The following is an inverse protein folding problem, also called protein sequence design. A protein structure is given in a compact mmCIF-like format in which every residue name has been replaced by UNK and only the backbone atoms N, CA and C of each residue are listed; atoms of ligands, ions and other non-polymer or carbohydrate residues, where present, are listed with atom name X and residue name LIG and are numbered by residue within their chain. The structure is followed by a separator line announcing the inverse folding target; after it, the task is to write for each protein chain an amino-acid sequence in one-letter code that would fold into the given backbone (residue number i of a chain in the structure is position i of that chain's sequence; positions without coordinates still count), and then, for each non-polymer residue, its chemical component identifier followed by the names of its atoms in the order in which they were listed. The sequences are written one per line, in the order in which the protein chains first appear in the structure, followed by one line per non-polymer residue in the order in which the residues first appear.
data_IF_756166168152
#
_entry.id   IF_756166168152
#
_cell.length_a   1.000
_cell.length_b   1.000
_cell.length_c   1.000
_cell.angle_alpha   90.00
_cell.angle_beta   90.00
_cell.angle_gamma   90.00
#
_symmetry.space_group_name_H-M   'P 1'
#
loop_
_entity.id
_entity.type
_entity.pdbx_description
1 polymer ?
#
# COMPACT_ATOMS: atom_id res chain seq x y z
N UNK A 1 -17.51 -40.33 11.89
CA UNK A 1 -16.06 -39.23 11.24
C UNK A 1 -16.48 -38.65 12.50
N UNK A 2 -15.20 -38.64 13.26
CA UNK A 2 -15.11 -38.24 14.73
C UNK A 2 -14.94 -36.76 15.08
N UNK A 3 -16.07 -35.93 15.79
CA UNK A 3 -15.95 -34.50 16.16
C UNK A 3 -14.87 -33.98 16.33
N UNK A 4 -14.62 -34.94 17.32
CA UNK A 4 -12.81 -33.89 17.58
C UNK A 4 -11.97 -34.03 16.54
N UNK A 5 -11.78 -34.61 15.50
CA UNK A 5 -11.17 -34.80 14.37
C UNK A 5 -11.38 -33.42 13.32
N UNK A 6 -12.56 -33.59 13.23
CA UNK A 6 -13.47 -31.89 12.44
C UNK A 6 -12.70 -30.72 13.39
N UNK A 7 -13.03 -30.83 14.84
CA UNK A 7 -12.46 -29.51 15.45
C UNK A 7 -10.96 -29.21 15.55
N UNK A 8 -10.01 -29.91 15.56
CA UNK A 8 -8.46 -30.25 15.83
C UNK A 8 -8.24 -29.80 14.19
N UNK A 9 -8.87 -29.76 13.14
CA UNK A 9 -8.35 -29.37 11.81
C UNK A 9 -8.88 -27.96 11.68
N UNK A 10 -9.87 -28.03 12.22
CA UNK A 10 -10.79 -26.38 12.25
C UNK A 10 -9.90 -25.40 12.78
N UNK A 11 -9.31 -25.96 13.78
CA UNK A 11 -7.93 -24.77 14.56
C UNK A 11 -6.76 -25.23 14.03
N UNK A 12 -6.35 -26.30 13.57
CA UNK A 12 -4.90 -26.14 12.82
C UNK A 12 -4.73 -26.08 11.57
N UNK A 13 -6.15 -25.51 10.55
CA UNK A 13 -6.22 -24.45 9.61
C UNK A 13 -6.23 -22.74 9.66
N UNK A 14 -7.40 -22.36 9.99
CA UNK A 14 -7.93 -21.11 10.02
C UNK A 14 -6.44 -20.56 11.21
N UNK A 15 -5.64 -20.58 12.13
CA UNK A 15 -4.93 -20.20 12.80
C UNK A 15 -3.97 -19.43 11.82
N UNK A 16 -3.00 -20.77 11.21
CA UNK A 16 -1.63 -20.74 9.91
C UNK A 16 -2.40 -19.28 9.01
N UNK A 17 -3.62 -19.85 8.69
CA UNK A 17 -4.02 -19.35 6.98
C UNK A 17 -4.50 -17.95 6.85
N UNK A 18 -4.88 -17.72 8.49
CA UNK A 18 -5.03 -15.91 8.53
C UNK A 18 -4.24 -15.32 8.93
N UNK A 19 -2.88 -16.00 9.23
CA UNK A 19 -1.46 -15.19 9.22
C UNK A 19 -1.02 -15.38 7.76
N UNK A 20 -0.95 -16.00 7.33
CA UNK A 20 -0.56 -16.22 5.91
C UNK A 20 -0.92 -15.14 5.15
N UNK A 21 -2.38 -14.87 5.08
CA UNK A 21 -3.08 -13.94 4.31
C UNK A 21 -2.44 -12.75 4.68
N UNK A 22 -2.24 -12.56 5.78
CA UNK A 22 -1.56 -11.15 6.49
C UNK A 22 -0.44 -10.86 6.57
N UNK A 23 0.12 -12.01 5.52
CA UNK A 23 1.69 -11.63 5.62
C UNK A 23 1.76 -11.08 4.33
N UNK A 24 0.89 -11.81 2.92
CA UNK A 24 0.42 -11.44 1.84
C UNK A 24 0.13 -10.24 1.73
N UNK A 25 -0.70 -9.70 2.58
CA UNK A 25 -1.07 -8.03 2.69
C UNK A 25 -0.03 -7.25 2.83
N UNK A 26 0.65 -7.43 3.63
CA UNK A 26 1.89 -6.48 4.24
C UNK A 26 2.86 -6.84 3.45
N UNK A 27 3.31 -8.23 2.50
CA UNK A 27 4.10 -7.99 1.23
C UNK A 27 3.69 -7.09 -0.18
N UNK A 28 2.19 -7.51 -0.27
CA UNK A 28 1.31 -6.69 -1.48
C UNK A 28 1.58 -4.95 -1.33
N UNK A 29 1.25 -4.65 0.04
CA UNK A 29 1.38 -2.91 0.44
C UNK A 29 3.12 -2.22 0.29
N UNK A 30 4.32 -3.23 0.50
CA UNK A 30 5.65 -2.97 0.19
C UNK A 30 5.70 -2.57 -1.65
N UNK A 31 5.46 -4.27 -1.87
CA UNK A 31 6.02 -4.17 -3.09
C UNK A 31 4.66 -3.11 -3.99
N UNK A 32 3.34 -2.56 -4.03
CA UNK A 32 2.81 -1.09 -4.29
C UNK A 32 3.82 -0.20 -3.74
N UNK A 33 4.11 0.03 -2.84
CA UNK A 33 4.87 1.29 -2.85
C UNK A 33 6.39 1.07 -3.14
N UNK A 34 6.75 -0.27 -3.69
CA UNK A 34 8.18 -0.14 -3.80
C UNK A 34 8.22 -0.10 -5.30
N UNK A 35 7.04 -0.39 -6.39
CA UNK A 35 6.56 -0.06 -7.29
C UNK A 35 6.45 1.13 -8.14
N UNK A 36 5.74 2.12 -6.88
CA UNK A 36 5.63 3.49 -7.36
C UNK A 36 7.24 4.36 -7.50
N UNK A 37 7.76 4.05 -6.17
CA UNK A 37 8.94 4.95 -5.94
C UNK A 37 9.95 4.32 -7.08
N UNK A 38 10.14 3.25 -7.56
CA UNK A 38 10.81 2.70 -8.62
C UNK A 38 10.71 3.49 -10.33
N UNK A 39 8.95 3.61 -10.39
CA UNK A 39 8.66 4.39 -11.36
C UNK A 39 8.54 5.85 -11.39
N UNK A 40 8.89 6.06 -9.98
CA UNK A 40 9.12 7.53 -10.05
C UNK A 40 10.42 7.91 -9.99
N UNK A 41 11.48 7.49 -9.71
CA UNK A 41 12.96 6.61 -9.56
C UNK A 41 13.07 6.67 -11.43
N UNK A 42 12.89 5.63 -12.14
CA UNK A 42 13.21 5.72 -13.60
C UNK A 42 12.66 6.99 -13.98
N UNK A 43 11.54 7.70 -13.96
CA UNK A 43 11.39 8.67 -14.86
C UNK A 43 12.40 9.91 -14.71
N UNK A 44 12.89 10.19 -12.86
CA UNK A 44 13.58 10.92 -13.02
C UNK A 44 15.14 11.02 -13.18
N UNK A 45 15.46 9.68 -13.50
CA UNK A 45 16.97 9.56 -13.40
C UNK A 45 17.91 9.81 -15.17
N UNK A 46 19.07 10.26 -14.70
CA UNK A 46 19.19 11.72 -14.55
C UNK A 46 18.40 12.41 -15.70
N UNK A 47 17.67 13.69 -15.28
CA UNK A 47 17.36 14.76 -15.46
C UNK A 47 18.49 16.04 -16.08
N UNK A 48 18.93 16.07 -17.11
CA UNK A 48 19.93 16.74 -16.59
C UNK A 48 20.41 18.26 -16.11
N UNK A 49 21.42 18.75 -16.46
CA UNK A 49 20.91 20.39 -16.40
C UNK A 49 20.30 21.53 -17.34
N UNK A 50 19.97 20.79 -18.30
CA UNK A 50 19.24 21.42 -19.33
C UNK A 50 17.80 22.06 -18.81
N UNK A 51 17.57 20.73 -18.43
CA UNK A 51 15.69 21.00 -17.26
C UNK A 51 15.91 22.26 -16.72
N UNK A 52 14.86 23.35 -17.17
CA UNK A 52 14.83 24.51 -16.29
C UNK A 52 16.16 25.63 -16.59
N UNK A 53 17.17 25.60 -17.86
CA UNK A 53 18.23 26.20 -17.76
C UNK A 53 17.71 27.27 -18.61
N UNK A 54 19.00 27.83 -19.50
CA UNK A 54 18.79 29.16 -19.93
C UNK A 54 18.42 28.66 -21.24
N UNK A 55 18.72 27.90 -21.46
CA UNK A 55 18.70 27.31 -23.45
C UNK A 55 17.09 26.43 -23.44
N UNK A 56 16.51 27.38 -24.20
CA UNK A 56 14.86 26.99 -24.74
C UNK A 56 15.45 25.67 -25.39
N UNK A 57 16.05 25.25 -26.61
CA UNK A 57 15.83 24.24 -27.49
C UNK A 57 16.67 23.25 -26.19
N UNK A 58 17.38 22.86 -25.73
CA UNK A 58 17.94 21.95 -24.56
C UNK A 58 16.77 21.69 -23.72
N UNK A 59 15.91 22.62 -23.15
CA UNK A 59 14.79 22.63 -22.24
C UNK A 59 13.84 21.74 -22.53
N UNK A 60 13.47 21.64 -23.80
CA UNK A 60 12.77 20.85 -24.88
C UNK A 60 12.87 20.07 -25.44
N UNK A 61 13.87 19.40 -25.51
CA UNK A 61 14.98 18.58 -25.76
C UNK A 61 14.67 17.16 -24.04
N UNK A 62 14.61 18.01 -23.50
CA UNK A 62 14.93 17.25 -21.93
C UNK A 62 13.59 16.86 -21.61
N UNK A 63 12.45 18.04 -21.90
CA UNK A 63 10.97 17.77 -21.58
C UNK A 63 10.42 16.59 -22.33
N UNK A 64 10.67 16.50 -23.74
CA UNK A 64 10.01 15.61 -24.79
C UNK A 64 11.09 13.94 -24.13
N UNK A 65 12.18 14.15 -23.92
CA UNK A 65 12.78 12.47 -23.31
C UNK A 65 12.23 12.26 -22.14
N UNK A 66 11.43 13.39 -21.12
CA UNK A 66 10.91 13.04 -20.08
C UNK A 66 9.61 12.53 -20.18
N UNK A 67 9.21 13.25 -21.27
CA UNK A 67 7.46 12.99 -21.58
C UNK A 67 7.29 11.40 -22.28
N UNK A 68 8.58 11.05 -23.16
CA UNK A 68 8.78 10.12 -23.54
C UNK A 68 8.82 8.82 -23.08
N UNK A 69 9.62 8.65 -21.80
CA UNK A 69 9.39 7.73 -20.60
C UNK A 69 8.61 8.22 -19.88
N UNK A 70 7.57 8.78 -19.37
CA UNK A 70 6.62 8.78 -18.61
C UNK A 70 5.29 8.14 -19.42
N UNK A 71 5.23 8.03 -20.83
CA UNK A 71 4.67 6.96 -21.59
C UNK A 71 5.07 5.43 -21.49
N UNK A 72 6.33 5.65 -21.72
CA UNK A 72 6.33 4.46 -21.76
C UNK A 72 6.32 3.29 -20.36
N UNK A 73 6.86 4.59 -19.04
CA UNK A 73 6.67 3.77 -17.91
C UNK A 73 5.16 4.03 -17.29
N UNK A 74 3.95 4.60 -18.43
CA UNK A 74 2.56 4.11 -18.38
C UNK A 74 2.28 2.95 -18.78
N UNK A 75 2.65 1.90 -19.74
CA UNK A 75 2.73 0.64 -20.05
C UNK A 75 2.57 -0.22 -18.91
N UNK A 76 3.78 0.24 -18.05
CA UNK A 76 3.79 -0.91 -16.69
C UNK A 76 2.60 -0.92 -15.89
N UNK A 77 1.67 -0.30 -16.11
CA UNK A 77 0.26 -0.08 -15.11
C UNK A 77 -0.13 -1.55 -14.95
N UNK A 78 -0.23 -2.35 -15.90
CA UNK A 78 -0.72 -3.96 -15.68
C UNK A 78 0.05 -4.50 -14.42
N UNK A 79 1.75 -4.10 -14.12
CA UNK A 79 2.31 -5.04 -12.90
C UNK A 79 1.79 -4.02 -12.00
N UNK A 80 1.45 -3.12 -11.27
CA UNK A 80 1.08 -2.31 -10.81
C UNK A 80 -0.57 -3.14 -9.89
N UNK A 81 -1.32 -4.15 -10.81
CA UNK A 81 -2.83 -4.78 -10.54
C UNK A 81 -2.14 -6.26 -9.40
N UNK A 82 -1.12 -6.45 -9.81
CA UNK A 82 -0.21 -7.71 -9.10
C UNK A 82 -0.07 -7.27 -7.41
N UNK A 83 0.32 -6.22 -7.01
CA UNK A 83 0.13 -6.26 -5.54
C UNK A 83 -1.21 -5.62 -5.00
N UNK A 84 -2.08 -5.32 -5.50
CA UNK A 84 -3.20 -4.31 -5.51
C UNK A 84 -3.94 -5.78 -5.12
N UNK A 85 -4.61 -6.68 -6.43
CA UNK A 85 -4.90 -8.00 -6.08
C UNK A 85 -4.51 -8.93 -5.12
N UNK A 86 -3.32 -9.14 -4.97
CA UNK A 86 -2.76 -9.85 -3.75
C UNK A 86 -3.30 -9.30 -2.46
N UNK A 87 -3.51 -7.78 -1.91
CA UNK A 87 -3.78 -7.56 -0.53
C UNK A 87 -5.21 -7.37 -0.79
N UNK A 88 -6.25 -7.16 -1.61
CA UNK A 88 -7.76 -7.62 -1.84
C UNK A 88 -8.10 -8.86 -2.01
N UNK A 89 -7.49 -9.47 -2.17
CA UNK A 89 -7.93 -11.27 -2.44
C UNK A 89 -7.49 -11.92 -0.55
N UNK A 90 -6.33 -11.32 -0.62
CA UNK A 90 -5.87 -11.41 1.15
C UNK A 90 -7.21 -10.99 2.01
N UNK A 91 -7.41 -9.31 2.24
CA UNK A 91 -7.99 -9.10 3.11
C UNK A 91 -9.77 -9.41 2.96
N UNK A 92 -10.06 -9.95 1.93
CA UNK A 92 -11.16 -10.61 1.70
C UNK A 92 -10.87 -12.40 2.39
N UNK A 93 -10.19 -12.75 1.76
CA UNK A 93 -9.63 -14.18 2.26
C UNK A 93 -9.92 -13.79 3.99
N UNK A 94 -9.18 -13.25 4.85
CA UNK A 94 -9.23 -12.99 6.06
C UNK A 94 -10.57 -12.60 6.94
N UNK A 95 -11.43 -11.73 5.68
CA UNK A 95 -12.65 -11.55 6.71
C UNK A 95 -13.75 -13.03 5.80
N UNK A 96 -13.45 -13.50 5.25
CA UNK A 96 -13.90 -14.82 4.89
C UNK A 96 -13.76 -15.88 6.50
N UNK A 97 -12.29 -15.71 6.30
CA UNK A 97 -12.14 -16.87 7.49
C UNK A 97 -12.97 -16.36 8.95
N UNK A 98 -13.18 -15.05 8.72
CA UNK A 98 -12.90 -14.46 10.24
C UNK A 98 -14.74 -14.59 10.20
N UNK A 99 -15.53 -14.36 8.99
CA UNK A 99 -17.21 -14.62 9.42
C UNK A 99 -17.34 -16.56 9.07
N UNK A 100 -16.47 -17.07 9.10
CA UNK A 100 -16.91 -18.80 8.88
C UNK A 100 -16.39 -19.27 10.54
N UNK A 101 -16.15 -17.94 11.52
CA UNK A 101 -15.82 -18.62 12.59
C UNK A 101 -16.73 -18.10 13.69
N UNK A 102 -17.23 -16.59 13.14
CA UNK A 102 -18.27 -15.99 14.07
C UNK A 102 -19.72 -17.08 13.93
N UNK A 103 -19.89 -18.32 12.94
CA UNK A 103 -20.61 -19.21 12.94
C UNK A 103 -20.69 -20.07 14.52
N UNK A 104 -19.36 -20.60 15.33
CA UNK A 104 -19.09 -21.23 15.87
C UNK A 104 -18.36 -20.74 17.19
N UNK A 105 -18.19 -19.22 17.37
CA UNK A 105 -17.97 -18.88 18.76
C UNK A 105 -18.91 -18.45 19.09
N UNK A 106 -18.40 -18.77 21.01
CA UNK A 106 -19.26 -17.94 21.97
C UNK A 106 -19.29 -16.25 22.38
N UNK A 107 -20.16 -15.81 22.42
CA UNK A 107 -19.97 -14.69 23.23
C UNK A 107 -18.41 -14.08 23.00
N UNK A 108 -17.76 -13.77 24.35
CA UNK A 108 -16.77 -12.95 24.71
C UNK A 108 -15.57 -13.11 23.30
N UNK A 109 -15.46 -14.37 22.25
CA UNK A 109 -14.62 -14.70 21.37
C UNK A 109 -15.25 -14.24 20.02
N UNK A 110 -16.99 -14.16 19.88
CA UNK A 110 -17.37 -13.59 18.67
C UNK A 110 -17.09 -12.44 18.67
N UNK A 111 -17.44 -11.27 20.06
CA UNK A 111 -17.12 -10.03 20.47
C UNK A 111 -15.62 -9.95 19.61
N UNK A 112 -14.83 -10.36 19.87
CA UNK A 112 -13.44 -10.34 19.97
C UNK A 112 -13.02 -10.54 18.20
N UNK A 113 -13.87 -11.33 17.43
CA UNK A 113 -13.66 -11.73 16.07
C UNK A 113 -14.62 -10.56 15.44
N UNK A 114 -15.55 -10.22 15.79
CA UNK A 114 -16.12 -9.30 14.59
C UNK A 114 -15.33 -8.54 15.42
N UNK A 115 -14.78 -7.40 16.00
CA UNK A 115 -13.72 -6.84 16.22
C UNK A 115 -12.58 -6.68 14.80
N UNK A 116 -11.99 -7.89 15.29
CA UNK A 116 -11.48 -8.48 13.83
C UNK A 116 -11.58 -8.48 12.50
N UNK A 117 -12.99 -8.94 12.12
CA UNK A 117 -13.23 -8.64 11.26
C UNK A 117 -14.02 -6.92 10.69
N UNK A 118 -13.68 -5.94 11.75
CA UNK A 118 -14.55 -4.97 11.29
C UNK A 118 -12.49 -4.35 11.10
N UNK A 119 -11.74 -5.03 11.30
CA UNK A 119 -11.03 -4.34 11.51
C UNK A 119 -10.01 -4.66 9.91
N UNK A 120 -9.95 -5.83 9.73
CA UNK A 120 -9.81 -6.37 8.10
C UNK A 120 -10.73 -5.48 7.38
N UNK A 121 -12.26 -5.19 7.34
CA UNK A 121 -12.49 -4.61 6.27
C UNK A 121 -12.14 -3.09 6.40
N UNK A 122 -11.74 -2.30 7.81
CA UNK A 122 -11.47 -1.09 7.52
C UNK A 122 -9.68 -1.03 6.94
N UNK A 123 -8.91 -1.89 7.13
CA UNK A 123 -7.81 -2.27 6.25
C UNK A 123 -8.55 -2.57 4.71
N UNK A 124 -8.93 -3.22 3.95
CA UNK A 124 -9.42 -2.84 3.01
C UNK A 124 -9.53 -1.77 2.45
N UNK A 125 -10.71 -0.59 3.50
CA UNK A 125 -10.77 0.12 2.45
C UNK A 125 -10.19 1.36 2.34
N UNK A 126 -9.00 1.10 3.54
CA UNK A 126 -7.83 1.90 3.73
C UNK A 126 -6.89 1.78 2.62
N UNK A 127 -6.83 0.54 2.34
CA UNK A 127 -5.60 -0.23 1.50
C UNK A 127 -6.13 0.41 -0.52
N UNK A 128 -7.77 0.20 -0.50
CA UNK A 128 -8.52 1.04 -1.69
C UNK A 128 -7.77 2.23 -1.93
N UNK A 129 -7.84 3.13 -0.58
CA UNK A 129 -8.09 4.87 -0.61
C UNK A 129 -6.63 4.59 -0.57
N UNK A 130 -5.09 4.20 -0.13
CA UNK A 130 -4.08 4.25 -0.35
C UNK A 130 -3.34 3.83 -1.51
N UNK A 131 -3.75 3.20 -2.38
CA UNK A 131 -3.90 2.69 -3.98
C UNK A 131 -4.34 3.77 -4.77
N UNK A 132 -5.59 4.40 -4.60
CA UNK A 132 -6.01 5.62 -5.47
C UNK A 132 -4.93 6.60 -5.22
N UNK A 133 -4.41 6.70 -4.18
CA UNK A 133 -4.00 8.02 -4.24
C UNK A 133 -2.23 7.88 -4.44
N UNK A 134 -1.96 6.69 -4.60
CA UNK A 134 -0.70 6.41 -5.49
C UNK A 134 -0.55 6.18 -7.09
N UNK A 135 -2.23 5.79 -6.99
CA UNK A 135 -2.39 6.70 -8.95
C UNK A 135 -2.48 8.06 -9.29
N UNK A 136 -3.09 8.65 -8.74
CA UNK A 136 -3.25 9.89 -8.61
C UNK A 136 -1.73 10.66 -8.61
N UNK A 137 -0.73 10.38 -7.52
CA UNK A 137 0.58 11.00 -7.18
C UNK A 137 1.26 10.33 -8.70
N UNK A 138 0.99 9.07 -9.47
CA UNK A 138 1.70 8.63 -10.35
C UNK A 138 1.40 9.74 -11.57
N UNK A 139 -0.25 9.78 -11.64
CA UNK A 139 -0.91 10.77 -13.07
C UNK A 139 -0.01 12.03 -12.76
N UNK A 140 0.09 12.46 -11.62
CA UNK A 140 0.42 14.29 -11.56
C UNK A 140 2.05 14.28 -11.56
N UNK A 141 2.85 13.34 -11.31
CA UNK A 141 4.34 13.19 -11.54
C UNK A 141 4.58 13.09 -13.03
N UNK A 142 3.71 12.34 -13.30
CA UNK A 142 3.79 12.24 -14.68
C UNK A 142 3.18 13.32 -15.57
N UNK A 143 2.60 14.12 -15.61
CA UNK A 143 1.90 14.92 -16.39
C UNK A 143 2.71 16.39 -15.78
N UNK A 144 3.12 16.62 -14.55
CA UNK A 144 3.76 17.48 -13.88
C UNK A 144 5.23 17.72 -14.52
N UNK A 145 6.10 16.79 -14.55
CA UNK A 145 7.46 16.92 -14.71
C UNK A 145 8.04 16.87 -15.92
N UNK A 146 7.50 16.62 -17.00
CA UNK A 146 8.23 17.82 -18.22
C UNK A 146 7.58 18.71 -17.97
N UNK A 147 6.35 19.66 -17.84
CA UNK A 147 6.34 20.78 -17.77
C UNK A 147 7.00 21.63 -16.73
N UNK A 148 7.31 20.97 -15.71
CA UNK A 148 8.59 21.55 -14.49
C UNK A 148 9.89 21.98 -15.86
N UNK A 149 10.32 20.98 -16.26
CA UNK A 149 11.61 20.93 -17.16
C UNK A 149 11.22 22.00 -18.52
N UNK A 150 9.93 22.79 -18.16
CA UNK A 150 9.87 24.14 -19.39
C UNK A 150 9.74 25.30 -18.87
N UNK A 151 9.52 25.17 -17.61
CA UNK A 151 10.21 26.92 -16.43
C UNK A 151 10.92 26.69 -16.68
N UNK A 152 11.85 28.77 -16.79
CA UNK A 152 12.77 29.13 -16.77
C UNK A 152 13.32 29.41 -15.32
N UNK A 153 14.08 28.33 -14.81
CA UNK A 153 14.37 28.39 -13.21
C UNK A 153 15.47 29.64 -12.70
N UNK A 154 15.80 30.10 -13.75
CA UNK A 154 17.28 30.73 -13.98
C UNK A 154 16.56 32.05 -13.66
N UNK A 155 15.77 32.69 -14.47
CA UNK A 155 15.15 34.14 -13.83
C UNK A 155 14.63 34.48 -12.58
N UNK A 156 14.62 33.61 -11.47
CA UNK A 156 14.02 33.84 -10.18
C UNK A 156 15.80 33.50 -9.14
N UNK A 157 16.67 33.72 -9.78
CA UNK A 157 17.71 33.39 -8.98
C UNK A 157 18.98 32.64 -8.60
N UNK A 158 20.02 32.53 -8.07
CA UNK A 158 21.18 31.65 -8.30
C UNK A 158 21.22 30.40 -7.55
N UNK A 159 20.17 29.23 -7.10
CA UNK A 159 19.94 28.40 -6.79
C UNK A 159 20.51 27.50 -7.64
N UNK A 160 21.09 26.69 -7.32
CA UNK A 160 21.69 25.30 -8.03
C UNK A 160 21.04 24.45 -8.71
N UNK A 161 20.50 23.96 -9.62
CA UNK A 161 19.40 23.89 -10.63
C UNK A 161 18.91 22.60 -10.04
N UNK A 162 19.65 21.59 -9.04
CA UNK A 162 19.21 19.98 -8.40
C UNK A 162 18.32 20.80 -7.42
N UNK A 163 19.05 21.17 -6.96
CA UNK A 163 17.96 22.21 -5.62
C UNK A 163 16.83 22.98 -6.04
N UNK A 164 16.66 23.54 -6.69
CA UNK A 164 15.51 24.59 -7.10
C UNK A 164 14.55 23.68 -8.12
N UNK A 165 15.11 22.66 -8.56
CA UNK A 165 14.13 21.74 -9.49
C UNK A 165 13.56 20.72 -8.39
N UNK A 166 14.34 20.23 -7.09
CA UNK A 166 13.91 19.10 -6.02
C UNK A 166 12.62 20.59 -5.38
N UNK A 167 13.22 21.76 -5.40
CA UNK A 167 12.20 22.67 -4.26
C UNK A 167 11.03 23.21 -5.66
N UNK A 168 11.05 23.27 -7.02
CA UNK A 168 9.58 23.35 -7.13
C UNK A 168 9.02 22.24 -7.73
N UNK A 169 9.65 20.88 -7.61
CA UNK A 169 9.17 19.68 -7.50
C UNK A 169 8.27 20.02 -5.92
N UNK A 170 8.82 19.98 -4.89
CA UNK A 170 8.57 20.45 -3.62
C UNK A 170 7.51 21.17 -3.21
N UNK A 171 7.35 22.15 -4.17
CA UNK A 171 6.57 23.24 -3.80
C UNK A 171 5.37 22.96 -5.25
N UNK A 172 5.20 22.46 -6.10
CA UNK A 172 4.38 22.00 -7.11
C UNK A 172 3.93 20.86 -6.44
N UNK A 173 4.41 19.91 -5.20
CA UNK A 173 3.95 18.84 -4.68
C UNK A 173 3.15 19.40 -3.14
N UNK A 174 3.52 20.76 -2.63
CA UNK A 174 2.96 21.85 -1.41
C UNK A 174 2.05 22.46 -1.99
N UNK A 175 2.17 23.52 -3.05
CA UNK A 175 0.42 23.83 -3.28
C UNK A 175 -0.50 23.02 -3.91
N UNK A 176 0.06 21.94 -4.54
CA UNK A 176 -1.02 21.22 -4.88
C UNK A 176 -1.13 19.95 -3.59
N UNK A 177 -1.64 20.61 -2.04
CA UNK A 177 -1.38 20.34 -0.96
C UNK A 177 -2.47 19.13 -0.65
N UNK A 178 -3.13 18.91 -1.65
CA UNK A 178 -3.77 17.29 -1.94
C UNK A 178 -3.06 16.43 -2.62
N UNK A 179 -2.07 16.22 -3.27
CA UNK A 179 -1.27 15.37 -3.44
C UNK A 179 0.02 14.70 -2.38
N UNK A 180 0.19 15.69 -1.57
CA UNK A 180 0.95 15.10 -0.59
C UNK A 180 0.17 14.98 1.50
N UNK A 181 -0.63 14.61 1.02
CA UNK A 181 -1.41 13.20 1.90
C UNK A 181 -0.36 12.26 1.81
N UNK A 182 0.57 12.14 2.27
CA UNK A 182 1.63 11.33 1.76
C UNK A 182 1.06 9.63 1.00
N UNK A 183 0.94 9.76 0.48
CA UNK A 183 0.65 7.97 0.35
C UNK A 183 1.34 7.04 0.96
N UNK A 184 2.62 7.25 1.29
CA UNK A 184 3.61 6.60 2.29
C UNK A 184 2.99 6.37 3.32
N UNK A 185 2.63 7.52 4.45
CA UNK A 185 2.29 7.78 5.66
C UNK A 185 1.00 7.02 5.47
N UNK A 186 -0.41 6.83 4.76
CA UNK A 186 -1.05 5.75 4.63
C UNK A 186 -0.72 4.54 4.65
N UNK A 187 0.12 4.57 3.87
CA UNK A 187 0.70 3.05 3.71
C UNK A 187 1.45 2.33 5.40
N UNK A 188 2.14 3.36 5.74
CA UNK A 188 2.64 3.07 7.37
C UNK A 188 1.31 2.73 8.33
N UNK A 189 -0.07 3.52 8.28
CA UNK A 189 -1.13 3.49 8.53
C UNK A 189 -1.64 2.43 8.27
N UNK A 190 -1.49 1.96 7.30
CA UNK A 190 -1.92 0.71 6.65
C UNK A 190 -0.85 -0.66 7.39
N UNK A 191 -0.04 -0.20 7.26
CA UNK A 191 0.58 -1.65 7.80
C UNK A 191 0.57 -1.57 9.35
N UNK A 192 0.81 -0.71 10.04
CA UNK A 192 0.60 -1.00 11.55
C UNK A 192 -1.19 -1.21 12.17
N UNK A 193 -2.04 -0.77 11.39
CA UNK A 193 -2.90 -1.58 11.34
C UNK A 193 -2.98 -2.98 10.50
N UNK A 194 -2.57 -3.84 9.91
CA UNK A 194 -2.27 -5.05 9.19
C UNK A 194 -1.56 -5.58 10.50
N UNK A 195 -0.48 -5.10 11.18
CA UNK A 195 0.46 -5.72 12.03
C UNK A 195 -0.31 -5.98 13.80
N UNK A 196 -1.29 -4.70 13.84
CA UNK A 196 -2.48 -5.05 15.03
C UNK A 196 -3.74 -5.93 14.51
N UNK A 197 -3.99 -6.04 13.49
CA UNK A 197 -4.49 -7.22 13.13
C UNK A 197 -3.98 -8.67 12.83
N UNK A 198 -2.86 -8.70 12.58
CA UNK A 198 -2.21 -10.07 13.01
C UNK A 198 -2.15 -10.56 14.25
N UNK A 199 -1.52 -9.75 15.13
CA UNK A 199 -1.19 -9.51 16.52
C UNK A 199 -2.46 -10.42 17.13
N UNK A 200 -3.62 -9.14 16.74
CA UNK A 200 -5.29 -9.50 17.02
C UNK A 200 -5.63 -10.95 16.67
N UNK A 201 -5.28 -11.32 15.86
CA UNK A 201 -5.44 -12.75 15.00
C UNK A 201 -4.71 -14.01 15.97
N UNK A 202 -3.53 -13.89 15.79
CA UNK A 202 -2.57 -14.74 16.86
C UNK A 202 -3.41 -14.73 18.45
N UNK A 203 -3.44 -13.80 18.99
CA UNK A 203 -3.90 -13.90 20.34
C UNK A 203 -5.44 -14.41 19.92
N UNK A 204 -5.86 -14.49 19.57
CA UNK A 204 -7.57 -14.90 19.50
C UNK A 204 -7.14 -16.13 19.11
N UNK A 205 -6.50 -16.53 18.23
CA UNK A 205 -6.53 -18.17 17.90
C UNK A 205 -5.90 -18.91 19.21
N UNK A 206 -4.94 -17.92 19.81
CA UNK A 206 -4.96 -19.07 20.71
C UNK A 206 -5.58 -19.15 21.91
N UNK A 207 -6.80 -18.21 22.30
CA UNK A 207 -7.84 -18.02 23.26
C UNK A 207 -8.74 -19.05 22.49
N UNK A 208 -8.73 -19.06 21.32
CA UNK A 208 -9.62 -20.31 20.94
C UNK A 208 -9.07 -21.50 21.05
N UNK A 209 -8.18 -21.98 20.67
CA UNK A 209 -7.11 -23.37 21.02
C UNK A 209 -7.16 -23.52 22.63
N UNK A 210 -6.86 -22.59 23.39
CA UNK A 210 -7.06 -22.71 24.79
C UNK A 210 -8.37 -23.03 25.04
N UNK A 211 -9.09 -22.41 24.51
CA UNK A 211 -10.82 -22.70 25.23
C UNK A 211 -10.88 -24.52 24.97
N UNK A 212 -10.69 -24.65 23.95
CA UNK A 212 -10.95 -26.14 23.66
C UNK A 212 -9.97 -27.44 24.20
N UNK A 213 -8.90 -26.60 24.66
CA UNK A 213 -8.18 -27.75 25.27
C UNK A 213 -8.95 -28.00 27.04
N UNK A 214 -9.79 -27.12 27.18
CA UNK A 214 -10.22 -27.45 28.86
C UNK A 214 -11.59 -28.23 28.96
N UNK A 215 -11.44 -29.64 28.13
CA UNK A 215 -11.94 -30.61 28.54
C UNK A 215 -11.98 -31.53 29.82
N UNK A 216 -10.53 -31.57 30.04
CA UNK A 216 -10.39 -32.59 30.84
C UNK A 216 -9.80 -32.45 32.53
N UNK A 217 -10.12 -31.46 33.06
CA UNK A 217 -9.55 -30.78 33.97
C UNK A 217 -11.40 -30.86 35.48
N UNK A 218 -12.17 -31.15 35.39
CA UNK A 218 -12.92 -31.46 35.91
C UNK A 218 -14.39 -33.05 36.13
N UNK A 219 -13.48 -33.24 36.71
CA UNK A 219 -14.06 -34.82 37.41
C UNK A 219 -15.16 -34.51 38.34
#
# INVERSE_FOLDING_TARGET
MNAAASRIRCICGQGPILLMLQLVALLSVALAAGFFHYRVGLLLEPINAACGGPDEQARLQVAEQVMARACALDDWQPLGWIPMAGMVLALLGALAVCASRALWLRDQLRTANVALMLLHGGALGLAGWTLHLYENAWSSVARLSPAACLMDLVADGNTPLAKAQHVVFHILTRENAMLLRNPDDLALVLVVLLLATMVGGIVLWQAIARSWATPFAGG
#
